data_IF_899373423142
#
_entry.id   IF_899373423142
#
_cell.length_a   1.000
_cell.length_b   1.000
_cell.length_c   1.000
_cell.angle_alpha   90.00
_cell.angle_beta   90.00
_cell.angle_gamma   90.00
#
_symmetry.space_group_name_H-M   'P 1'
#
loop_
_entity.id
_entity.type
_entity.pdbx_description
1 polymer ?
#
# COMPACT_ATOMS: atom_id res chain seq x y z
N UNK A 1 12.55 -15.10 58.44
CA UNK A 1 11.26 -16.36 57.90
C UNK A 1 12.03 -15.53 56.11
N UNK A 2 12.71 -16.26 55.95
CA UNK A 2 13.36 -17.78 55.41
C UNK A 2 12.31 -17.83 53.99
N UNK A 3 12.88 -17.97 53.03
CA UNK A 3 12.82 -18.37 51.69
C UNK A 3 14.36 -18.99 51.30
N UNK A 4 14.51 -20.29 50.58
CA UNK A 4 15.78 -21.02 50.56
C UNK A 4 15.89 -21.05 49.26
N UNK A 5 16.97 -20.91 48.78
CA UNK A 5 17.51 -20.99 47.32
C UNK A 5 17.85 -22.22 47.15
N UNK A 6 17.59 -22.81 46.00
CA UNK A 6 17.84 -24.40 45.50
C UNK A 6 18.95 -24.51 44.87
N UNK A 7 20.09 -24.96 45.11
CA UNK A 7 21.02 -25.30 44.34
C UNK A 7 21.39 -26.82 44.02
N UNK A 8 21.27 -27.50 43.12
CA UNK A 8 21.66 -28.87 42.76
C UNK A 8 23.11 -28.83 41.91
N UNK A 9 23.92 -29.49 42.00
CA UNK A 9 24.93 -30.15 41.14
C UNK A 9 25.15 -31.26 41.06
N UNK A 10 26.28 -31.60 39.85
CA UNK A 10 26.81 -32.71 39.60
C UNK A 10 26.42 -34.38 39.09
N UNK A 11 26.96 -34.48 38.05
CA UNK A 11 27.39 -36.12 37.66
C UNK A 11 28.03 -36.10 36.41
N UNK A 12 29.36 -36.41 36.52
CA UNK A 12 30.54 -36.90 35.67
C UNK A 12 29.77 -38.06 35.45
N UNK A 13 30.02 -38.61 34.20
CA UNK A 13 30.18 -40.04 33.82
C UNK A 13 30.60 -40.46 32.60
N UNK A 14 32.04 -41.11 32.97
CA UNK A 14 32.71 -42.13 32.18
C UNK A 14 32.67 -42.55 30.72
N UNK A 15 33.79 -42.26 30.46
CA UNK A 15 34.12 -43.32 28.85
C UNK A 15 33.89 -44.72 28.48
N UNK A 16 33.04 -45.12 27.52
CA UNK A 16 33.49 -46.10 27.18
C UNK A 16 32.97 -46.27 25.30
N UNK A 17 34.45 -47.06 24.80
CA UNK A 17 33.70 -47.49 23.24
C UNK A 17 33.34 -47.06 22.13
N UNK A 18 34.14 -47.15 21.25
CA UNK A 18 34.39 -46.35 19.84
C UNK A 18 34.65 -47.65 18.92
N UNK A 19 33.50 -48.03 18.17
CA UNK A 19 34.27 -49.19 16.73
C UNK A 19 33.79 -48.32 15.48
N UNK A 20 35.13 -48.79 14.90
CA UNK A 20 35.59 -48.23 13.30
C UNK A 20 34.25 -48.86 12.26
N UNK A 21 33.84 -48.00 11.63
CA UNK A 21 33.07 -48.76 10.34
C UNK A 21 32.90 -47.76 9.25
N UNK A 22 33.76 -48.52 8.37
CA UNK A 22 34.41 -47.73 6.81
C UNK A 22 32.99 -47.36 6.00
N UNK A 23 33.41 -47.23 5.26
CA UNK A 23 32.47 -47.03 3.72
C UNK A 23 30.90 -47.18 3.90
N UNK A 24 30.73 -46.58 2.87
CA UNK A 24 29.64 -46.51 2.50
C UNK A 24 29.08 -44.31 1.86
N UNK A 25 29.83 -44.49 0.48
CA UNK A 25 29.44 -43.60 -0.23
C UNK A 25 28.34 -43.63 -1.37
N UNK A 26 27.12 -42.86 -0.78
CA UNK A 26 25.62 -42.35 -0.94
C UNK A 26 25.76 -41.40 -1.37
N UNK A 27 25.69 -40.93 -2.62
CA UNK A 27 25.85 -39.51 -2.84
C UNK A 27 24.47 -39.13 -2.41
N UNK A 28 24.72 -37.69 -1.64
CA UNK A 28 23.89 -36.72 -1.07
C UNK A 28 23.86 -35.82 -2.02
N UNK A 29 22.64 -35.59 -2.77
CA UNK A 29 22.03 -34.94 -3.51
C UNK A 29 21.94 -33.53 -2.73
N UNK A 30 22.72 -32.47 -2.83
CA UNK A 30 22.69 -31.33 -1.93
C UNK A 30 21.17 -30.72 -2.40
N UNK A 31 20.14 -30.02 -1.23
CA UNK A 31 19.10 -29.72 -1.16
C UNK A 31 18.74 -28.71 -2.35
N UNK A 32 20.32 -27.83 -3.02
CA UNK A 32 20.12 -26.94 -3.93
C UNK A 32 20.01 -27.60 -5.28
N UNK A 33 20.27 -28.78 -5.39
CA UNK A 33 20.11 -29.51 -6.72
C UNK A 33 18.52 -29.92 -7.02
N UNK A 34 17.77 -30.38 -5.76
CA UNK A 34 16.59 -30.76 -5.97
C UNK A 34 15.76 -29.50 -6.08
N UNK A 35 15.92 -28.38 -5.35
CA UNK A 35 15.47 -27.03 -5.78
C UNK A 35 15.68 -26.25 -7.31
N UNK A 36 16.82 -26.65 -8.03
CA UNK A 36 16.79 -25.96 -9.44
C UNK A 36 16.18 -27.17 -10.60
N UNK A 37 15.91 -28.70 -9.89
CA UNK A 37 15.22 -29.77 -10.73
C UNK A 37 13.39 -29.30 -10.99
N UNK A 38 13.19 -28.88 -9.73
CA UNK A 38 11.82 -28.21 -9.38
C UNK A 38 11.40 -26.87 -10.31
N UNK A 39 12.12 -26.06 -10.18
CA UNK A 39 12.16 -25.18 -11.36
C UNK A 39 12.08 -25.22 -12.33
N UNK A 40 13.20 -25.91 -12.95
CA UNK A 40 13.28 -26.18 -14.54
C UNK A 40 11.86 -27.25 -15.11
N UNK A 41 11.37 -27.64 -13.93
CA UNK A 41 10.45 -28.86 -14.29
C UNK A 41 9.34 -27.53 -14.41
N UNK A 42 8.74 -27.18 -13.43
CA UNK A 42 7.64 -25.79 -13.31
C UNK A 42 7.50 -24.88 -14.64
N UNK A 43 9.10 -24.60 -15.06
CA UNK A 43 9.29 -23.70 -16.29
C UNK A 43 8.83 -24.74 -17.35
N UNK A 44 9.04 -26.06 -17.65
CA UNK A 44 8.58 -26.66 -18.81
C UNK A 44 6.86 -26.81 -19.33
N UNK A 45 6.30 -26.74 -17.89
CA UNK A 45 4.87 -27.56 -17.81
C UNK A 45 4.26 -25.77 -18.18
N UNK A 46 5.11 -24.66 -17.70
CA UNK A 46 4.12 -23.53 -17.98
C UNK A 46 4.42 -23.17 -20.19
N UNK A 47 5.99 -23.38 -20.57
CA UNK A 47 5.63 -23.64 -21.70
C UNK A 47 5.17 -24.75 -22.67
N UNK A 48 4.63 -25.73 -21.98
CA UNK A 48 3.85 -26.23 -22.58
C UNK A 48 2.03 -25.85 -22.62
N UNK A 49 1.46 -25.28 -21.23
CA UNK A 49 0.65 -25.12 -21.49
C UNK A 49 0.53 -23.67 -22.17
N UNK A 50 1.50 -22.61 -22.14
CA UNK A 50 0.80 -21.43 -23.29
C UNK A 50 1.12 -21.90 -24.55
N UNK A 51 1.71 -23.43 -25.47
CA UNK A 51 1.49 -23.30 -26.47
C UNK A 51 0.78 -24.29 -27.02
N UNK A 52 -1.11 -24.92 -25.53
CA UNK A 52 -1.30 -25.28 -26.02
C UNK A 52 -2.59 -24.20 -26.21
N UNK A 53 -2.27 -23.22 -25.43
CA UNK A 53 -3.49 -22.27 -25.11
C UNK A 53 -3.72 -21.14 -26.54
N UNK A 54 -2.28 -21.41 -26.93
CA UNK A 54 -2.23 -19.75 -28.32
C UNK A 54 -2.35 -20.47 -29.18
N UNK A 55 -2.94 -21.88 -29.70
CA UNK A 55 -3.17 -22.28 -31.52
C UNK A 55 -4.40 -21.67 -31.45
N UNK A 56 -4.32 -20.22 -32.31
CA UNK A 56 -5.57 -19.73 -33.19
C UNK A 56 -6.52 -20.87 -33.29
N UNK A 57 -7.54 -20.39 -33.98
CA UNK A 57 -8.54 -21.69 -34.92
C UNK A 57 -8.46 -21.24 -36.19
N UNK A 58 -8.54 -22.56 -36.69
CA UNK A 58 -8.29 -22.38 -38.26
C UNK A 58 -9.24 -21.80 -38.50
N UNK A 59 -8.85 -20.93 -39.80
CA UNK A 59 -9.20 -19.98 -40.98
C UNK A 59 -10.64 -21.03 -41.79
N UNK A 60 -11.86 -20.34 -41.30
CA UNK A 60 -12.75 -20.73 -42.05
C UNK A 60 -12.61 -20.25 -43.78
N UNK A 61 -12.87 -21.25 -44.57
CA UNK A 61 -12.36 -21.11 -45.77
C UNK A 61 -14.16 -20.54 -46.14
N UNK A 62 -14.41 -19.32 -46.93
CA UNK A 62 -15.26 -19.16 -47.98
C UNK A 62 -15.14 -18.02 -48.91
N UNK A 63 -14.58 -18.41 -49.98
CA UNK A 63 -15.42 -17.91 -51.67
C UNK A 63 -15.21 -16.63 -52.16
N UNK A 64 -14.51 -16.40 -52.73
CA UNK A 64 -14.50 -15.57 -54.20
C UNK A 64 -15.49 -15.51 -54.75
N UNK A 65 -15.17 -13.50 -54.83
CA UNK A 65 -15.70 -13.01 -55.56
C UNK A 65 -15.46 -11.56 -56.09
N UNK A 66 -14.75 -11.21 -57.52
CA UNK A 66 -14.49 -10.79 -58.46
C UNK A 66 -14.38 -8.69 -57.45
N UNK A 67 -13.39 -8.09 -57.73
CA UNK A 67 -12.48 -7.33 -58.64
C UNK A 67 -13.48 -6.40 -59.93
N UNK A 68 -12.64 -4.92 -60.04
CA UNK A 68 -13.03 -3.93 -59.75
C UNK A 68 -12.59 -2.91 -60.76
N UNK A 69 -13.54 -1.80 -60.78
CA UNK A 69 -13.12 -0.26 -61.78
C UNK A 69 -13.12 0.71 -61.01
N UNK A 70 -12.00 1.43 -61.39
CA UNK A 70 -11.76 2.96 -60.98
C UNK A 70 -12.82 4.37 -61.58
N UNK A 71 -12.64 5.59 -60.93
CA UNK A 71 -12.54 6.39 -61.71
C UNK A 71 -12.41 7.91 -60.81
N UNK A 72 -11.30 8.33 -60.53
CA UNK A 72 -10.46 9.74 -59.89
C UNK A 72 -11.88 10.56 -60.04
N UNK A 73 -11.67 11.48 -59.22
CA UNK A 73 -11.98 13.12 -59.70
C UNK A 73 -12.36 14.10 -58.21
N UNK A 74 -11.22 15.05 -58.52
CA UNK A 74 -10.98 16.29 -57.57
C UNK A 74 -11.46 16.93 -56.90
N UNK A 75 -11.08 16.91 -55.77
CA UNK A 75 -11.00 18.22 -54.56
C UNK A 75 -11.31 18.99 -55.05
N UNK A 76 -12.26 20.42 -54.07
CA UNK A 76 -11.41 21.47 -53.43
C UNK A 76 -11.70 22.29 -52.28
N UNK A 77 -10.24 22.61 -51.59
CA UNK A 77 -10.03 23.21 -50.40
C UNK A 77 -11.02 24.05 -49.94
N UNK A 78 -10.92 24.06 -48.65
CA UNK A 78 -11.02 25.22 -47.45
C UNK A 78 -10.79 25.28 -46.17
N UNK A 79 -10.50 26.80 -45.57
CA UNK A 79 -8.97 27.21 -44.98
C UNK A 79 -9.57 27.13 -43.26
N UNK A 80 -8.61 26.52 -42.52
CA UNK A 80 -7.89 27.02 -41.36
C UNK A 80 -9.27 27.24 -40.32
N UNK A 81 -8.83 26.67 -39.46
CA UNK A 81 -9.46 27.07 -37.25
C UNK A 81 -8.32 26.81 -36.65
N UNK A 82 -7.74 27.97 -36.38
CA UNK A 82 -6.43 27.53 -35.10
C UNK A 82 -6.48 26.76 -33.80
N UNK A 83 -6.02 25.55 -33.62
CA UNK A 83 -5.93 24.93 -32.11
C UNK A 83 -5.23 25.87 -31.35
N UNK A 84 -4.83 25.59 -30.20
CA UNK A 84 -4.51 26.57 -28.95
C UNK A 84 -3.01 25.68 -28.82
N UNK A 85 -2.05 26.19 -28.43
CA UNK A 85 -0.49 25.45 -28.79
C UNK A 85 -0.70 25.36 -26.92
N UNK A 86 -0.78 24.37 -26.12
CA UNK A 86 -0.13 24.56 -24.92
C UNK A 86 1.27 23.50 -24.56
N UNK A 87 2.49 25.11 -25.56
CA UNK A 87 3.54 24.17 -25.07
C UNK A 87 3.88 24.22 -23.30
N UNK A 88 4.11 23.01 -23.22
CA UNK A 88 4.88 22.33 -21.85
C UNK A 88 6.49 21.63 -22.65
N UNK A 89 7.09 22.71 -22.79
CA UNK A 89 8.82 22.37 -22.39
C UNK A 89 9.23 21.14 -21.42
N UNK A 90 9.50 20.66 -21.50
CA UNK A 90 10.51 20.34 -20.10
C UNK A 90 11.18 18.68 -20.60
N UNK A 91 11.58 18.61 -22.25
CA UNK A 91 13.06 17.73 -22.07
C UNK A 91 14.16 18.19 -21.30
N UNK A 92 14.18 17.13 -20.33
CA UNK A 92 15.19 16.57 -19.23
C UNK A 92 15.71 15.25 -20.49
N UNK A 93 16.21 15.61 -20.94
CA UNK A 93 17.21 14.14 -21.92
C UNK A 93 18.37 13.87 -21.01
N UNK A 94 18.22 12.41 -20.38
CA UNK A 94 19.19 11.66 -19.64
C UNK A 94 19.83 11.36 -20.57
N UNK A 95 20.80 12.08 -20.95
CA UNK A 95 21.99 11.39 -21.43
C UNK A 95 22.22 9.96 -20.83
N UNK A 96 22.51 8.67 -21.39
CA UNK A 96 23.11 7.99 -21.37
C UNK A 96 24.72 8.15 -21.35
N UNK A 97 25.29 7.93 -19.80
CA UNK A 97 26.55 7.85 -19.80
C UNK A 97 26.77 6.52 -19.78
N UNK A 98 27.71 6.26 -20.81
CA UNK A 98 28.38 4.83 -20.50
C UNK A 98 29.07 4.02 -19.37
N UNK A 99 29.09 3.34 -19.11
CA UNK A 99 29.55 2.24 -18.21
C UNK A 99 31.27 1.71 -18.91
N UNK A 100 32.34 2.52 -19.05
CA UNK A 100 33.57 1.68 -19.53
C UNK A 100 34.41 2.73 -18.37
N UNK A 101 34.88 2.22 -17.54
CA UNK A 101 36.18 2.71 -16.79
C UNK A 101 36.30 3.56 -15.54
N UNK A 102 35.81 2.54 -14.44
CA UNK A 102 36.89 2.86 -13.48
C UNK A 102 36.93 1.79 -12.47
N UNK A 103 38.04 1.07 -12.54
CA UNK A 103 38.88 0.26 -11.74
C UNK A 103 39.03 1.31 -10.89
N UNK A 104 38.84 1.82 -9.75
CA UNK A 104 39.21 2.72 -8.61
C UNK A 104 38.58 2.59 -7.30
N UNK A 105 38.34 1.04 -6.80
CA UNK A 105 37.92 0.56 -5.76
C UNK A 105 38.80 -0.25 -5.03
N UNK A 106 40.00 0.93 -4.62
CA UNK A 106 40.84 0.01 -3.73
C UNK A 106 41.53 0.84 -2.24
N UNK A 107 40.50 1.81 -2.25
CA UNK A 107 40.39 2.37 -0.75
C UNK A 107 39.14 2.86 -0.21
N UNK A 108 39.04 1.56 0.49
CA UNK A 108 37.95 1.71 1.85
C UNK A 108 38.58 2.12 3.13
N UNK A 109 38.68 3.43 3.37
CA UNK A 109 39.09 4.10 4.25
C UNK A 109 38.72 3.35 5.47
N UNK A 110 39.70 2.73 6.08
CA UNK A 110 39.27 1.99 7.71
C UNK A 110 38.47 3.13 8.42
N UNK A 111 37.16 2.87 8.90
CA UNK A 111 37.13 3.64 9.85
C UNK A 111 37.22 3.00 11.01
N UNK A 112 38.10 3.47 11.49
CA UNK A 112 38.47 3.36 12.86
C UNK A 112 37.43 3.73 14.16
N UNK A 113 36.73 2.71 13.99
CA UNK A 113 35.99 2.23 15.73
C UNK A 113 36.14 3.41 16.53
N UNK A 114 35.50 3.71 17.08
CA UNK A 114 35.78 4.81 18.48
C UNK A 114 35.91 4.02 19.33
N UNK A 115 37.29 3.55 20.00
CA UNK A 115 38.26 2.12 20.56
C UNK A 115 37.39 2.91 22.15
N UNK A 116 36.54 2.07 22.39
CA UNK A 116 35.66 2.17 23.42
C UNK A 116 36.88 1.86 24.39
N UNK A 117 36.95 3.05 25.17
CA UNK A 117 37.88 2.79 26.38
C UNK A 117 38.22 1.56 27.48
N UNK A 118 38.69 0.86 27.17
CA UNK A 118 38.36 -0.50 27.88
C UNK A 118 39.10 0.20 29.57
N UNK A 119 38.29 -0.79 30.38
CA UNK A 119 38.44 -0.74 31.61
C UNK A 119 40.00 -0.41 32.09
N UNK A 120 40.34 0.47 32.78
CA UNK A 120 42.26 0.44 33.37
C UNK A 120 42.50 -0.65 34.29
N UNK A 121 41.14 -1.13 34.36
CA UNK A 121 41.45 -2.38 35.54
C UNK A 121 42.19 -3.71 34.93
N UNK A 122 41.95 -4.02 33.72
CA UNK A 122 41.93 -5.26 33.16
C UNK A 122 43.31 -4.99 32.18
N UNK A 123 44.13 -4.31 32.37
CA UNK A 123 45.57 -4.06 31.67
C UNK A 123 46.42 -5.33 32.06
N UNK A 124 46.75 -6.19 33.59
CA UNK A 124 47.48 -6.88 34.13
C UNK A 124 47.40 -8.22 33.71
N UNK A 125 46.14 -8.76 32.77
CA UNK A 125 46.29 -10.18 33.13
C UNK A 125 45.75 -10.31 31.48
N UNK A 126 47.00 -10.38 30.71
CA UNK A 126 47.13 -11.11 29.15
C UNK A 126 46.31 -12.18 28.86
N UNK A 127 46.06 -13.19 29.53
CA UNK A 127 45.30 -14.55 29.00
C UNK A 127 43.81 -14.54 29.62
N UNK A 128 43.29 -13.41 30.51
CA UNK A 128 41.83 -12.53 29.81
C UNK A 128 41.80 -11.87 29.01
N UNK A 129 42.65 -11.19 28.33
CA UNK A 129 42.28 -10.08 27.37
C UNK A 129 42.17 -11.31 26.04
N UNK A 130 43.69 -11.78 25.89
CA UNK A 130 43.35 -13.09 24.54
C UNK A 130 42.24 -13.81 24.38
N UNK A 131 41.40 -14.34 25.76
CA UNK A 131 40.54 -14.88 25.56
C UNK A 131 39.02 -14.00 25.46
N UNK A 132 39.23 -13.06 25.85
CA UNK A 132 38.51 -11.79 25.59
C UNK A 132 38.52 -11.60 24.21
N UNK A 133 39.37 -11.37 23.57
CA UNK A 133 39.46 -11.05 21.42
C UNK A 133 38.92 -12.09 21.12
N UNK A 134 39.65 -13.23 21.85
CA UNK A 134 39.22 -15.29 20.97
C UNK A 134 37.72 -14.85 20.97
N UNK A 135 37.17 -14.50 22.26
CA UNK A 135 35.69 -14.84 22.09
C UNK A 135 34.95 -13.86 21.50
N UNK A 136 35.29 -12.50 21.44
CA UNK A 136 35.00 -11.69 20.52
C UNK A 136 34.80 -11.92 18.97
N UNK A 137 36.03 -12.47 18.64
CA UNK A 137 36.30 -12.91 17.31
C UNK A 137 35.18 -13.93 16.75
N UNK A 138 35.25 -15.08 17.72
CA UNK A 138 34.11 -15.76 17.56
C UNK A 138 32.67 -16.11 17.39
N UNK A 139 32.17 -14.61 18.66
CA UNK A 139 30.84 -14.25 18.51
C UNK A 139 30.94 -13.44 17.30
N UNK A 140 31.58 -12.29 16.80
CA UNK A 140 31.73 -11.33 15.71
C UNK A 140 31.72 -12.35 14.06
N UNK A 141 32.54 -13.53 14.40
CA UNK A 141 32.38 -14.57 13.50
C UNK A 141 30.76 -15.38 12.97
N UNK A 142 30.10 -15.76 14.42
CA UNK A 142 28.61 -16.70 14.21
C UNK A 142 27.75 -15.13 13.84
N UNK A 143 28.31 -13.72 13.97
CA UNK A 143 26.69 -13.13 14.07
C UNK A 143 27.10 -12.70 12.36
N UNK A 144 28.20 -12.54 11.94
CA UNK A 144 28.14 -11.94 10.62
C UNK A 144 27.83 -12.77 9.56
N UNK A 145 28.43 -14.36 9.72
CA UNK A 145 27.98 -15.24 9.32
C UNK A 145 25.97 -15.18 8.87
N UNK A 146 25.52 -15.37 9.87
CA UNK A 146 24.11 -15.37 10.06
C UNK A 146 23.45 -14.18 9.58
N UNK A 147 24.28 -12.58 10.05
CA UNK A 147 23.92 -11.83 9.17
C UNK A 147 23.99 -11.91 7.43
N UNK A 148 24.90 -11.81 7.15
CA UNK A 148 25.47 -12.26 5.91
C UNK A 148 24.35 -13.13 5.26
N UNK A 149 23.41 -14.43 5.55
CA UNK A 149 22.84 -15.48 5.56
C UNK A 149 21.72 -14.46 5.43
N UNK A 150 21.30 -14.32 6.28
CA UNK A 150 20.29 -13.19 6.22
C UNK A 150 19.64 -12.13 4.71
N UNK A 151 20.78 -11.46 4.72
CA UNK A 151 21.26 -10.72 3.51
C UNK A 151 20.99 -11.17 2.34
N UNK A 152 21.74 -12.50 2.11
CA UNK A 152 21.45 -13.00 0.95
C UNK A 152 19.84 -13.85 0.54
N UNK A 153 19.13 -13.80 2.16
CA UNK A 153 18.09 -14.66 2.00
C UNK A 153 17.01 -13.55 1.42
N UNK A 154 17.23 -12.38 1.62
CA UNK A 154 16.70 -10.42 1.37
C UNK A 154 17.00 -10.82 0.00
N UNK A 155 18.02 -10.40 -0.50
CA UNK A 155 18.31 -10.46 -1.48
C UNK A 155 17.74 -11.17 -2.91
N UNK A 156 17.61 -12.29 -2.45
CA UNK A 156 16.79 -13.34 -3.30
C UNK A 156 14.96 -13.21 -3.56
N UNK A 157 14.83 -12.54 -2.52
CA UNK A 157 13.02 -12.63 -2.14
C UNK A 157 12.95 -10.52 -3.12
N UNK A 158 14.02 -9.89 -3.26
CA UNK A 158 14.05 -8.93 -3.85
C UNK A 158 13.77 -9.60 -5.53
N UNK A 159 15.24 -10.33 -5.57
CA UNK A 159 15.15 -10.44 -6.93
C UNK A 159 14.17 -11.29 -7.60
N UNK A 160 13.11 -12.41 -6.69
CA UNK A 160 11.75 -12.77 -6.77
C UNK A 160 10.65 -11.74 -7.18
N UNK A 161 10.63 -10.84 -6.13
CA UNK A 161 9.80 -9.47 -6.28
C UNK A 161 10.25 -9.12 -7.49
N UNK A 162 10.87 -8.74 -7.83
CA UNK A 162 10.65 -7.82 -9.13
C UNK A 162 10.93 -8.43 -10.76
N UNK A 163 11.11 -9.78 -10.69
CA UNK A 163 10.54 -10.65 -11.52
C UNK A 163 8.95 -10.97 -11.90
N UNK A 164 8.25 -10.61 -10.47
CA UNK A 164 7.18 -10.78 -10.83
C UNK A 164 6.57 -9.60 -10.82
N UNK A 165 6.86 -8.12 -10.53
CA UNK A 165 6.56 -7.28 -10.71
C UNK A 165 6.82 -6.91 -12.88
N UNK A 166 7.73 -7.40 -13.14
CA UNK A 166 7.83 -7.46 -14.39
C UNK A 166 7.20 -8.55 -15.19
N UNK A 167 6.62 -9.36 -15.01
CA UNK A 167 6.16 -10.44 -15.53
C UNK A 167 4.26 -9.68 -15.35
N UNK A 168 4.14 -8.53 -14.07
CA UNK A 168 2.43 -8.37 -14.45
C UNK A 168 2.47 -6.92 -15.10
N UNK A 169 3.94 -6.22 -15.15
CA UNK A 169 3.93 -4.99 -16.25
C UNK A 169 3.43 -5.53 -17.22
N UNK A 170 4.18 -7.06 -17.73
CA UNK A 170 4.35 -7.37 -19.50
C UNK A 170 2.78 -7.95 -19.76
N UNK A 171 2.54 -8.32 -18.74
CA UNK A 171 0.42 -8.90 -19.13
C UNK A 171 -0.32 -7.94 -19.14
N UNK A 172 0.07 -6.74 -18.25
CA UNK A 172 -1.28 -5.49 -17.94
C UNK A 172 -1.11 -4.32 -19.34
N UNK A 173 0.40 -4.65 -20.16
CA UNK A 173 0.97 -3.85 -21.41
C UNK A 173 0.23 -5.04 -22.36
N UNK A 174 0.00 -5.99 -22.22
CA UNK A 174 -0.46 -6.71 -23.57
C UNK A 174 -1.88 -6.81 -23.14
N UNK A 175 -2.61 -6.44 -22.18
CA UNK A 175 -4.08 -6.30 -22.11
C UNK A 175 -4.54 -4.84 -22.53
N UNK A 176 -3.59 -3.62 -22.18
CA UNK A 176 -3.66 -2.71 -22.70
C UNK A 176 -3.67 -2.52 -24.00
N UNK A 177 -3.21 -3.20 -25.17
CA UNK A 177 -2.73 -3.38 -26.41
C UNK A 177 -3.97 -3.92 -26.97
N UNK A 178 -4.75 -4.85 -25.86
CA UNK A 178 -5.65 -5.40 -26.85
C UNK A 178 -7.19 -4.85 -26.99
N UNK A 179 -7.31 -3.69 -25.67
CA UNK A 179 -8.01 -2.86 -25.43
C UNK A 179 -8.09 -1.91 -26.56
N UNK A 180 -6.73 -1.67 -26.66
CA UNK A 180 -6.46 -0.35 -27.73
C UNK A 180 -6.28 -0.68 -29.26
N UNK A 181 -6.43 -2.14 -29.59
CA UNK A 181 -6.93 -2.34 -30.76
C UNK A 181 -8.57 -2.25 -30.81
N UNK A 182 -9.12 -2.97 -29.84
CA UNK A 182 -10.79 -2.64 -30.37
C UNK A 182 -11.25 -1.38 -30.05
N UNK A 183 -10.48 -0.40 -29.12
CA UNK A 183 -10.94 0.61 -29.71
C UNK A 183 -11.07 1.13 -30.86
N UNK A 184 -9.79 1.07 -31.25
CA UNK A 184 -9.18 1.26 -32.77
C UNK A 184 -10.27 0.66 -33.90
N UNK A 185 -10.84 -0.71 -33.92
CA UNK A 185 -12.14 -1.10 -34.52
C UNK A 185 -12.94 -0.68 -34.70
N UNK A 186 -13.44 0.15 -33.11
CA UNK A 186 -14.88 0.78 -33.02
C UNK A 186 -15.07 2.11 -33.76
N UNK A 187 -13.82 2.59 -33.43
CA UNK A 187 -13.55 3.86 -33.86
C UNK A 187 -13.61 3.46 -35.62
N UNK A 188 -12.67 2.65 -36.16
CA UNK A 188 -12.93 2.20 -37.50
C UNK A 188 -14.38 2.45 -38.05
N UNK A 189 -15.06 1.26 -37.18
CA UNK A 189 -16.88 1.62 -37.11
C UNK A 189 -17.64 2.24 -37.25
N UNK A 190 -17.15 3.23 -36.63
CA UNK A 190 -17.94 4.74 -36.23
C UNK A 190 -17.82 5.63 -37.55
N UNK A 191 -16.30 5.46 -37.94
CA UNK A 191 -16.36 5.91 -39.30
C UNK A 191 -16.85 5.71 -40.76
N UNK A 192 -16.46 4.40 -40.36
CA UNK A 192 -17.71 3.87 -41.71
C UNK A 192 -19.52 4.27 -41.79
N UNK A 193 -19.49 4.03 -41.00
CA UNK A 193 -20.78 4.02 -41.01
C UNK A 193 -21.55 5.72 -40.92
N UNK A 194 -20.25 7.04 -40.18
CA UNK A 194 -20.32 8.00 -40.62
C UNK A 194 -20.37 8.23 -42.22
N UNK A 195 -19.46 7.87 -43.10
CA UNK A 195 -18.90 7.85 -44.61
C UNK A 195 -20.05 6.85 -45.46
N UNK A 196 -20.90 6.22 -45.02
CA UNK A 196 -22.19 5.38 -45.29
C UNK A 196 -23.71 6.33 -45.44
N UNK A 197 -23.52 7.25 -44.34
CA UNK A 197 -24.38 7.89 -43.78
C UNK A 197 -24.20 9.34 -44.66
N UNK A 198 -22.95 9.97 -45.15
CA UNK A 198 -22.91 10.94 -46.02
C UNK A 198 -23.28 10.50 -47.35
N UNK A 199 -22.68 9.50 -47.97
CA UNK A 199 -22.64 8.68 -49.04
C UNK A 199 -24.03 8.36 -49.54
N UNK A 200 -25.03 8.25 -48.66
CA UNK A 200 -26.37 8.22 -48.60
C UNK A 200 -27.29 8.98 -48.32
N UNK A 201 -27.60 9.63 -49.60
CA UNK A 201 -28.81 11.03 -49.31
C UNK A 201 -29.69 10.61 -48.75
N UNK A 202 -29.95 10.73 -47.41
CA UNK A 202 -30.79 10.63 -46.82
C UNK A 202 -32.45 10.79 -47.25
N UNK A 203 -33.04 9.68 -47.74
CA UNK A 203 -34.07 10.66 -48.64
C UNK A 203 -34.97 11.52 -47.28
N UNK A 204 -35.17 12.71 -47.70
CA UNK A 204 -35.82 13.35 -47.18
C UNK A 204 -37.01 13.02 -46.11
N UNK A 205 -37.80 12.43 -46.86
CA UNK A 205 -38.70 11.08 -46.67
C UNK A 205 -38.82 10.36 -45.55
N UNK A 206 -37.46 9.85 -45.51
CA UNK A 206 -37.46 8.15 -44.58
C UNK A 206 -36.82 9.35 -42.87
N UNK A 207 -36.18 10.62 -43.48
CA UNK A 207 -35.75 11.23 -42.07
C UNK A 207 -37.05 11.53 -41.46
N UNK A 208 -37.75 12.22 -41.99
CA UNK A 208 -39.67 12.71 -41.61
C UNK A 208 -40.27 11.87 -41.53
N UNK A 209 -40.33 10.43 -42.10
CA UNK A 209 -41.15 9.41 -41.35
C UNK A 209 -40.60 9.22 -40.32
N UNK A 210 -39.22 8.97 -39.89
CA UNK A 210 -38.68 8.45 -38.74
C UNK A 210 -39.30 9.71 -37.43
N UNK A 211 -39.16 10.62 -37.74
CA UNK A 211 -39.29 11.84 -37.31
C UNK A 211 -40.56 11.91 -36.74
N UNK A 212 -41.81 11.68 -37.68
CA UNK A 212 -43.03 11.78 -37.27
C UNK A 212 -43.18 10.02 -36.37
N UNK A 213 -42.91 9.33 -36.65
CA UNK A 213 -42.60 7.92 -36.09
C UNK A 213 -42.36 7.88 -34.14
N UNK A 214 -41.27 9.16 -34.09
CA UNK A 214 -40.68 9.79 -32.68
C UNK A 214 -41.85 10.21 -32.26
N UNK A 215 -42.40 11.18 -33.15
CA UNK A 215 -43.62 11.80 -32.48
C UNK A 215 -44.91 11.09 -31.99
N UNK A 216 -45.02 10.53 -32.22
CA UNK A 216 -46.05 9.28 -32.31
C UNK A 216 -45.68 8.19 -30.89
N UNK A 217 -44.55 7.93 -30.58
CA UNK A 217 -43.81 7.46 -29.63
C UNK A 217 -44.11 8.07 -28.61
N UNK A 218 -43.87 9.37 -28.62
CA UNK A 218 -43.86 10.03 -27.46
C UNK A 218 -45.16 10.73 -26.70
N UNK A 219 -45.87 10.20 -27.85
CA UNK A 219 -47.77 10.78 -26.81
C UNK A 219 -47.99 9.09 -26.43
N UNK A 220 -47.44 9.16 -25.04
CA UNK A 220 -47.49 7.98 -24.01
C UNK A 220 -49.03 7.76 -24.23
N UNK A 221 -50.06 6.16 -24.35
CA UNK A 221 -51.43 6.02 -24.15
C UNK A 221 -51.81 6.79 -22.80
N UNK A 222 -52.45 7.83 -22.93
CA UNK A 222 -53.16 8.19 -21.61
C UNK A 222 -54.16 7.60 -21.76
N UNK A 223 -54.89 6.08 -21.01
CA UNK A 223 -56.16 6.20 -20.50
C UNK A 223 -56.95 5.45 -21.43
N UNK A 224 -56.35 3.87 -21.34
CA UNK A 224 -57.44 3.44 -21.31
C UNK A 224 -57.75 1.94 -20.14
N UNK A 225 -58.69 2.19 -19.31
CA UNK A 225 -58.97 1.04 -18.16
C UNK A 225 -58.47 -0.29 -18.59
N UNK A 226 -58.18 -1.05 -17.28
CA UNK A 226 -58.22 -2.31 -16.70
C UNK A 226 -59.76 -2.99 -16.45
N UNK A 227 -59.75 -3.48 -17.30
CA UNK A 227 -60.64 -4.77 -17.70
C UNK A 227 -60.83 -5.70 -18.90
N UNK A 228 -60.64 -6.60 -18.87
CA UNK A 228 -60.63 -7.58 -18.10
C UNK A 228 -60.22 -9.28 -18.71
N UNK A 229 -59.73 -10.00 -17.52
CA UNK A 229 -58.77 -11.28 -18.12
C UNK A 229 -59.51 -12.37 -18.81
N UNK A 230 -59.33 -12.68 -20.45
CA UNK A 230 -59.40 -14.24 -20.60
C UNK A 230 -58.23 -14.39 -20.97
N UNK A 231 -57.60 -15.82 -20.72
CA UNK A 231 -56.48 -16.32 -21.49
C UNK A 231 -56.76 -17.43 -22.34
N UNK A 232 -55.80 -18.34 -22.68
CA UNK A 232 -55.53 -19.05 -23.91
C UNK A 232 -55.88 -19.03 -25.14
N UNK A 233 -55.04 -19.02 -26.10
CA UNK A 233 -54.89 -20.04 -26.79
C UNK A 233 -53.62 -20.23 -28.09
N UNK A 234 -52.55 -20.78 -28.01
CA UNK A 234 -51.41 -21.40 -28.14
C UNK A 234 -51.31 -21.71 -30.12
N UNK A 235 -50.63 -21.05 -30.73
CA UNK A 235 -49.87 -21.64 -31.98
C UNK A 235 -48.59 -20.74 -33.06
N UNK A 236 -47.58 -20.39 -32.38
CA UNK A 236 -46.56 -21.26 -33.14
C UNK A 236 -46.23 -20.44 -34.77
N UNK A 237 -44.82 -20.68 -34.92
CA UNK A 237 -43.70 -19.67 -35.53
C UNK A 237 -42.87 -18.58 -35.33
N UNK A 238 -41.95 -18.96 -34.56
CA UNK A 238 -40.79 -18.86 -35.27
C UNK A 238 -40.26 -17.54 -36.57
N UNK A 239 -39.44 -16.77 -35.92
CA UNK A 239 -38.57 -16.26 -36.31
C UNK A 239 -37.79 -15.27 -35.27
N UNK A 240 -36.28 -15.58 -35.23
CA UNK A 240 -35.29 -15.16 -34.04
C UNK A 240 -34.90 -13.84 -33.93
N UNK A 241 -35.00 -13.04 -32.91
CA UNK A 241 -34.47 -11.72 -32.81
C UNK A 241 -33.88 -11.70 -31.19
N UNK A 242 -32.62 -11.29 -30.70
CA UNK A 242 -31.89 -11.49 -29.35
C UNK A 242 -32.15 -10.55 -28.91
N UNK A 243 -32.32 -10.40 -27.63
CA UNK A 243 -33.22 -9.74 -26.32
C UNK A 243 -31.89 -8.33 -26.26
N UNK A 244 -32.34 -7.20 -26.56
CA UNK A 244 -31.48 -6.29 -26.28
C UNK A 244 -31.72 -5.59 -24.87
N UNK A 245 -29.85 -5.95 -24.50
CA UNK A 245 -29.56 -5.42 -22.93
C UNK A 245 -29.91 -4.15 -22.60
N UNK A 246 -30.99 -4.49 -21.20
CA UNK A 246 -31.40 -3.73 -20.35
C UNK A 246 -30.90 -1.90 -20.38
N UNK A 247 -31.39 -1.42 -20.89
CA UNK A 247 -30.66 0.24 -20.13
C UNK A 247 -31.17 0.93 -19.36
N UNK A 248 -31.65 0.54 -17.97
CA UNK A 248 -31.38 0.99 -16.91
C UNK A 248 -30.36 0.77 -15.81
N UNK A 249 -29.64 0.31 -15.91
CA UNK A 249 -28.21 0.14 -15.15
C UNK A 249 -27.42 1.41 -14.71
N UNK A 250 -27.48 2.49 -15.41
CA UNK A 250 -26.23 3.39 -15.52
C UNK A 250 -26.67 4.84 -14.82
N UNK A 251 -27.68 4.83 -13.68
CA UNK A 251 -28.49 6.00 -12.96
C UNK A 251 -28.17 5.99 -11.66
N UNK A 252 -27.54 4.71 -10.95
CA UNK A 252 -27.32 4.37 -9.92
C UNK A 252 -26.45 4.92 -9.12
N UNK A 253 -25.60 5.23 -9.58
CA UNK A 253 -24.30 5.30 -8.83
C UNK A 253 -23.77 7.21 -8.20
N UNK A 254 -24.69 7.82 -8.75
CA UNK A 254 -24.71 9.37 -8.05
C UNK A 254 -25.43 9.84 -7.53
N UNK A 255 -26.50 9.12 -6.86
CA UNK A 255 -27.73 10.17 -6.41
C UNK A 255 -28.11 9.48 -4.66
N UNK A 256 -27.60 10.56 -4.06
CA UNK A 256 -28.52 10.62 -2.37
C UNK A 256 -28.27 9.52 -1.83
N UNK A 257 -27.86 9.78 -0.70
CA UNK A 257 -28.27 8.58 0.70
C UNK A 257 -27.60 9.12 2.07
N UNK A 258 -28.08 10.62 2.62
CA UNK A 258 -28.90 11.22 3.68
C UNK A 258 -29.61 10.22 4.30
N UNK A 259 -29.34 9.51 5.32
CA UNK A 259 -30.20 8.46 5.86
C UNK A 259 -29.95 8.30 7.38
N UNK A 260 -30.63 8.88 8.17
CA UNK A 260 -30.80 8.15 9.76
C UNK A 260 -32.24 7.36 9.04
N UNK A 261 -31.85 6.32 9.45
CA UNK A 261 -33.02 5.39 9.53
C UNK A 261 -32.18 3.76 10.81
N UNK A 262 -32.72 4.34 11.70
CA UNK A 262 -32.88 3.31 13.00
C UNK A 262 -33.87 2.30 12.77
N UNK A 263 -33.47 1.09 12.54
CA UNK A 263 -34.71 -0.20 12.34
C UNK A 263 -33.78 -1.16 12.47
N UNK A 264 -34.15 -1.54 13.87
CA UNK A 264 -33.94 -2.80 14.58
C UNK A 264 -34.26 -4.36 13.63
N UNK A 265 -34.06 -4.79 12.85
CA UNK A 265 -34.34 -6.34 12.53
C UNK A 265 -33.10 -7.28 12.92
N UNK A 266 -33.31 -8.17 12.91
CA UNK A 266 -32.58 -9.12 13.72
C UNK A 266 -32.36 -10.61 12.51
N UNK A 267 -31.58 -10.70 12.45
CA UNK A 267 -31.16 -11.83 11.88
C UNK A 267 -29.81 -11.60 10.90
N UNK A 268 -28.64 -10.73 11.62
CA UNK A 268 -27.55 -10.42 10.68
C UNK A 268 -26.68 -11.12 10.69
N UNK A 269 -26.88 -11.79 9.18
CA UNK A 269 -25.28 -12.13 8.63
C UNK A 269 -23.74 -11.43 9.10
N UNK A 270 -22.62 -11.97 10.04
CA UNK A 270 -21.83 -11.79 10.87
C UNK A 270 -21.88 -9.97 10.75
N UNK A 271 -22.26 -9.53 11.72
CA UNK A 271 -22.60 -8.12 11.18
C UNK A 271 -20.68 -7.49 11.04
N UNK A 272 -20.76 -7.12 9.99
CA UNK A 272 -19.70 -5.80 9.88
C UNK A 272 -19.20 -4.88 10.92
N UNK A 273 -18.26 -5.34 11.42
CA UNK A 273 -17.65 -4.11 12.71
C UNK A 273 -17.77 -2.91 11.54
N UNK A 274 -18.35 -2.12 12.37
CA UNK A 274 -19.13 -0.89 11.76
C UNK A 274 -17.71 0.09 12.27
N UNK A 275 -17.16 1.02 11.79
CA UNK A 275 -16.07 1.56 13.14
C UNK A 275 -16.29 2.96 13.04
N UNK A 276 -17.06 3.46 13.93
CA UNK A 276 -17.32 5.07 14.62
C UNK A 276 -15.95 5.91 14.52
N UNK A 277 -16.16 6.98 14.16
CA UNK A 277 -15.52 8.09 14.67
C UNK A 277 -14.74 8.00 16.12
N UNK A 278 -15.43 7.89 16.91
CA UNK A 278 -15.12 8.09 18.47
C UNK A 278 -14.28 7.02 18.38
N UNK A 279 -14.02 5.68 17.93
CA UNK A 279 -13.28 4.58 17.90
C UNK A 279 -11.85 4.82 17.52
N UNK A 280 -11.68 5.47 16.40
CA UNK A 280 -10.70 6.07 16.26
C UNK A 280 -10.13 7.30 16.90
N UNK A 281 -10.93 8.61 16.85
CA UNK A 281 -10.72 9.88 17.46
C UNK A 281 -9.90 10.64 16.23
N UNK A 282 -9.64 12.39 16.66
CA UNK A 282 -9.62 12.94 16.23
C UNK A 282 -8.28 13.71 16.05
N UNK A 283 -7.94 13.29 14.17
CA UNK A 283 -5.81 14.14 14.49
C UNK A 283 -6.28 15.53 14.52
N UNK A 284 -5.60 16.69 14.93
CA UNK A 284 -5.32 17.76 15.24
C UNK A 284 -4.24 18.09 15.54
N UNK A 285 -3.23 18.87 14.96
CA UNK A 285 -1.62 19.51 15.42
C UNK A 285 -1.56 20.29 15.80
N UNK A 286 -3.03 21.14 15.76
CA UNK A 286 -3.11 22.18 16.92
C UNK A 286 -3.93 22.47 17.75
N UNK A 287 -4.59 21.17 18.31
CA UNK A 287 -4.75 20.98 19.55
C UNK A 287 -4.02 21.40 20.84
N UNK A 288 -4.75 22.24 21.48
CA UNK A 288 -3.37 22.70 23.10
C UNK A 288 -3.50 21.08 24.24
N UNK A 289 -1.88 20.73 24.01
CA UNK A 289 -1.75 19.93 24.39
C UNK A 289 -0.51 20.09 25.72
N UNK A 290 -0.74 20.16 26.51
CA UNK A 290 -0.44 20.90 27.96
C UNK A 290 1.24 19.95 28.31
N UNK A 291 0.85 18.56 28.13
CA UNK A 291 2.08 17.53 28.71
C UNK A 291 2.41 16.90 27.45
N UNK A 292 2.28 17.48 26.28
CA UNK A 292 3.50 17.00 24.73
C UNK A 292 3.56 15.66 24.66
N UNK A 293 2.03 14.93 25.17
CA UNK A 293 1.49 13.62 25.15
C UNK A 293 1.93 12.81 23.67
N UNK A 294 1.40 14.06 22.73
CA UNK A 294 0.73 13.64 21.68
C UNK A 294 -0.74 12.92 21.51
N UNK A 295 -1.56 12.77 22.74
CA UNK A 295 -2.88 12.49 22.83
C UNK A 295 -3.58 13.27 23.83
N UNK A 296 -4.83 13.85 23.54
CA UNK A 296 -5.06 14.67 24.64
C UNK A 296 -6.92 14.07 24.87
N UNK A 297 -7.80 14.10 25.98
CA UNK A 297 -8.82 13.51 26.14
C UNK A 297 -9.75 14.51 26.30
N UNK A 298 -10.76 14.72 25.27
CA UNK A 298 -11.61 15.99 25.46
C UNK A 298 -13.18 15.33 25.90
N UNK A 299 -13.70 15.07 26.59
CA UNK A 299 -14.82 14.75 27.01
C UNK A 299 -14.61 13.08 26.96
N UNK A 300 -15.68 12.75 25.84
CA UNK A 300 -15.64 11.09 25.59
C UNK A 300 -14.54 11.42 23.93
N UNK A 301 -13.76 12.33 23.42
CA UNK A 301 -13.26 12.31 22.45
C UNK A 301 -11.91 12.15 22.48
N UNK A 302 -11.49 11.52 21.59
CA UNK A 302 -9.80 11.18 21.70
C UNK A 302 -8.93 12.67 20.48
N UNK A 303 -8.49 12.97 21.07
CA UNK A 303 -7.54 14.28 20.00
C UNK A 303 -6.17 13.78 19.90
N UNK A 304 -5.48 13.41 18.83
CA UNK A 304 -4.22 13.33 18.59
C UNK A 304 -3.69 14.51 17.70
N UNK A 305 -2.62 14.84 19.11
CA UNK A 305 -1.64 16.16 18.25
C UNK A 305 -0.42 15.65 17.35
N UNK A 306 0.20 14.73 17.96
CA UNK A 306 1.12 13.60 16.96
C UNK A 306 0.06 12.57 16.39
N UNK A 307 1.30 13.05 15.24
CA UNK A 307 0.67 12.19 13.73
C UNK A 307 0.88 10.96 13.67
N UNK A 308 2.25 10.34 14.59
CA UNK A 308 2.98 9.02 15.03
C UNK A 308 1.90 8.41 15.84
N UNK A 309 1.03 9.12 17.22
CA UNK A 309 -0.47 8.06 17.76
C UNK A 309 -1.60 7.63 17.20
N UNK A 310 -1.75 9.14 16.26
CA UNK A 310 -2.89 8.97 15.17
C UNK A 310 -2.71 7.95 14.37
N UNK A 311 -1.61 7.40 13.74
CA UNK A 311 -0.99 6.18 12.62
C UNK A 311 -1.13 5.04 13.45
N UNK A 312 -0.75 5.33 14.38
CA UNK A 312 -0.31 4.03 15.07
C UNK A 312 -1.97 3.72 15.58
N UNK A 313 -2.67 4.62 16.08
CA UNK A 313 -3.90 4.24 16.49
C UNK A 313 -5.28 3.65 15.05
N UNK A 314 -4.81 3.85 13.81
CA UNK A 314 -5.22 3.40 12.25
C UNK A 314 -4.53 2.14 12.49
N UNK A 315 -3.47 1.42 12.85
CA UNK A 315 -2.27 0.71 12.44
C UNK A 315 -3.50 -0.60 13.49
N UNK A 316 -3.54 -0.14 14.72
CA UNK A 316 -4.21 -1.47 15.26
C UNK A 316 -5.81 -1.85 14.83
N UNK A 317 -6.55 -0.80 14.52
CA UNK A 317 -7.62 -1.54 13.18
C UNK A 317 -7.30 -2.11 11.98
N UNK A 318 -5.75 -2.50 11.23
CA UNK A 318 -5.11 -2.93 10.19
C UNK A 318 -4.49 -4.39 10.92
N UNK A 319 -4.24 -4.71 12.08
CA UNK A 319 -3.81 -5.62 12.58
C UNK A 319 -4.10 -7.17 11.98
N UNK A 320 -5.47 -7.38 11.96
CA UNK A 320 -5.95 -8.33 11.42
C UNK A 320 -6.37 -8.64 9.94
N UNK A 321 -6.08 -9.52 9.46
CA UNK A 321 -5.46 -9.48 8.39
C UNK A 321 -7.08 -9.96 7.42
N UNK A 322 -8.43 -10.88 8.06
CA UNK A 322 -8.77 -11.13 7.33
C UNK A 322 -10.13 -10.13 7.31
N UNK A 323 -9.89 -9.01 8.27
CA UNK A 323 -10.93 -7.45 8.63
C UNK A 323 -10.43 -6.63 7.49
N UNK A 324 -9.06 -6.36 7.21
CA UNK A 324 -7.80 -5.22 6.91
C UNK A 324 -8.52 -4.53 5.85
N UNK A 325 -9.32 -5.39 4.88
CA UNK A 325 -9.13 -4.66 3.63
C UNK A 325 -10.51 -4.01 3.60
N UNK A 326 -11.73 -3.84 4.16
CA UNK A 326 -12.75 -3.57 4.76
C UNK A 326 -12.57 -2.14 6.14
N UNK A 327 -11.56 -2.41 6.70
CA UNK A 327 -11.13 -1.61 8.07
C UNK A 327 -10.56 -0.05 6.85
N UNK A 328 -9.55 -1.01 6.21
CA UNK A 328 -9.35 0.37 4.90
C UNK A 328 -10.24 0.94 4.11
N UNK A 329 -11.25 0.46 3.79
CA UNK A 329 -12.24 0.87 2.94
C UNK A 329 -12.57 1.81 3.85
N UNK A 330 -13.27 1.25 5.05
CA UNK A 330 -14.24 2.54 5.95
C UNK A 330 -13.07 3.65 6.66
N UNK A 331 -12.28 3.36 7.03
CA UNK A 331 -11.27 4.39 7.76
C UNK A 331 -10.80 5.04 6.34
N UNK A 332 -10.81 4.94 5.32
CA UNK A 332 -10.58 5.96 3.88
C UNK A 332 -11.35 6.61 3.85
N UNK A 333 -13.01 6.53 3.66
CA UNK A 333 -13.89 7.06 3.63
C UNK A 333 -14.50 7.86 4.39
N UNK A 334 -14.24 7.25 5.86
CA UNK A 334 -14.25 8.42 7.23
C UNK A 334 -13.39 9.30 7.35
N UNK A 335 -12.01 9.58 6.62
CA UNK A 335 -10.80 10.11 7.00
C UNK A 335 -11.03 11.20 6.94
N UNK A 336 -11.58 12.39 5.92
CA UNK A 336 -11.93 13.08 5.86
C UNK A 336 -12.92 13.81 7.36
N UNK A 337 -13.60 13.43 8.34
CA UNK A 337 -13.91 13.58 9.56
C UNK A 337 -13.34 13.23 10.38
N UNK A 338 -11.80 12.98 10.21
CA UNK A 338 -11.18 12.21 11.27
C UNK A 338 -10.01 13.14 11.28
N UNK A 339 -10.11 14.23 10.54
CA UNK A 339 -9.20 15.06 10.57
C UNK A 339 -9.63 16.42 11.25
N UNK A 340 -8.86 17.59 11.73
CA UNK A 340 -9.15 18.71 12.41
C UNK A 340 -8.19 19.83 12.36
N UNK A 341 -8.24 21.36 12.36
CA UNK A 341 -6.87 22.00 12.28
C UNK A 341 -6.83 22.11 11.43
N UNK A 342 -5.09 22.23 11.38
CA UNK A 342 -4.97 22.13 10.26
C UNK A 342 -4.67 21.00 9.01
N UNK A 343 -5.01 19.83 9.39
CA UNK A 343 -4.88 18.75 8.95
C UNK A 343 -6.24 18.80 7.98
N UNK A 344 -7.55 19.22 8.57
CA UNK A 344 -8.26 19.01 7.82
C UNK A 344 -7.89 20.42 6.61
N UNK A 345 -7.98 21.51 6.65
CA UNK A 345 -7.43 22.48 5.79
C UNK A 345 -6.14 21.85 4.97
N UNK A 346 -5.07 21.92 5.03
CA UNK A 346 -4.26 20.41 4.62
C UNK A 346 -4.93 19.75 3.22
N UNK A 347 -5.88 19.24 3.99
CA UNK A 347 -6.64 17.76 3.02
C UNK A 347 -7.69 18.55 2.09
N UNK A 348 -8.48 19.51 2.76
CA UNK A 348 -9.52 20.30 1.90
C UNK A 348 -8.87 21.33 1.06
N UNK A 349 -7.52 22.29 1.42
CA UNK A 349 -7.60 23.30 0.49
C UNK A 349 -6.03 23.12 -0.17
N UNK A 350 -5.15 22.34 0.38
CA UNK A 350 -3.84 22.23 -0.18
C UNK A 350 -4.04 21.25 -1.36
N UNK A 351 -4.36 20.08 -0.73
CA UNK A 351 -4.47 18.68 -1.94
C UNK A 351 -5.46 19.13 -2.94
N UNK A 352 -5.00 19.27 -4.26
CA UNK A 352 -6.32 19.29 -5.51
C UNK A 352 -7.22 18.03 -5.68
N UNK A 353 -8.26 18.12 -5.76
CA UNK A 353 -9.36 17.22 -5.87
C UNK A 353 -8.69 16.33 -6.79
N UNK A 354 -7.80 16.39 -7.53
CA UNK A 354 -7.22 15.36 -8.71
C UNK A 354 -6.31 14.26 -7.76
N UNK A 355 -5.59 15.20 -6.94
CA UNK A 355 -4.26 14.44 -5.99
C UNK A 355 -5.17 13.61 -4.96
N UNK A 356 -6.60 14.34 -4.25
CA UNK A 356 -7.42 13.18 -3.47
C UNK A 356 -7.85 12.22 -4.08
N UNK A 357 -8.30 12.40 -5.13
CA UNK A 357 -8.69 11.07 -6.16
C UNK A 357 -7.52 10.04 -5.94
N UNK A 358 -6.71 10.34 -6.64
CA UNK A 358 -5.52 9.71 -6.89
C UNK A 358 -5.23 8.94 -5.72
N UNK A 359 -5.16 9.68 -4.46
CA UNK A 359 -4.75 8.85 -3.00
C UNK A 359 -5.96 7.56 -2.74
N UNK A 360 -6.82 8.26 -2.83
CA UNK A 360 -8.23 7.43 -2.45
C UNK A 360 -7.51 6.42 -3.45
N UNK A 361 -7.24 6.28 -4.72
CA UNK A 361 -7.67 4.83 -5.54
C UNK A 361 -6.37 4.12 -5.26
N UNK A 362 -5.13 5.23 -4.90
CA UNK A 362 -4.37 4.02 -4.45
C UNK A 362 -3.99 3.55 -3.48
N UNK A 363 -4.80 3.75 -1.99
CA UNK A 363 -5.04 3.24 -0.74
C UNK A 363 -4.90 4.51 0.38
N UNK A 364 -5.22 3.23 1.80
CA UNK A 364 -5.31 4.35 2.43
C UNK A 364 -3.62 4.63 3.11
N UNK A 365 -2.63 3.53 2.90
CA UNK A 365 -1.28 3.50 3.14
C UNK A 365 -0.34 5.01 2.32
N UNK A 366 -1.12 5.09 1.45
CA UNK A 366 -0.36 6.35 0.74
C UNK A 366 -1.05 7.58 1.36
N UNK A 367 -1.97 7.84 1.31
CA UNK A 367 -2.57 8.84 2.07
C UNK A 367 -2.02 8.91 3.76
N UNK A 368 -1.90 7.92 4.34
CA UNK A 368 -1.00 8.11 5.69
C UNK A 368 0.54 8.07 5.56
N UNK A 369 1.43 7.65 4.47
CA UNK A 369 2.57 8.58 4.12
C UNK A 369 2.68 9.61 3.92
N UNK A 370 1.53 10.54 3.25
CA UNK A 370 1.73 11.69 3.08
C UNK A 370 0.67 12.76 4.14
N UNK A 371 0.35 12.18 4.49
CA UNK A 371 0.06 12.72 6.46
C UNK A 371 1.12 12.67 7.33
N UNK A 372 2.27 11.91 7.22
CA UNK A 372 2.99 11.87 8.16
C UNK A 372 4.43 12.53 7.21
N UNK A 373 4.89 12.54 5.99
CA UNK A 373 5.21 13.65 5.62
C UNK A 373 5.29 14.80 5.59
N UNK A 374 3.76 15.26 5.90
CA UNK A 374 3.46 16.77 6.21
C UNK A 374 3.41 16.81 7.69
N UNK A 375 2.97 16.47 8.23
CA UNK A 375 2.78 16.58 9.79
C UNK A 375 3.92 16.08 11.04
N UNK A 376 4.71 15.18 10.17
CA UNK A 376 5.84 14.50 11.01
C UNK A 376 6.30 15.26 11.53
N UNK A 377 6.93 15.07 12.43
CA UNK A 377 7.88 16.53 13.24
C UNK A 377 9.42 16.49 12.58
N UNK A 378 9.56 17.70 11.60
CA UNK A 378 11.13 17.14 11.29
C UNK A 378 12.49 16.66 12.04
N UNK A 379 12.97 15.98 12.14
CA UNK A 379 14.32 15.64 13.03
C UNK A 379 15.05 16.28 13.69
N UNK A 380 15.28 17.39 13.20
CA UNK A 380 15.80 18.84 13.53
C UNK A 380 15.12 19.68 14.78
N UNK A 381 13.75 19.68 14.32
CA UNK A 381 12.60 20.47 15.25
C UNK A 381 12.24 19.76 16.40
N UNK A 382 12.50 18.43 16.22
CA UNK A 382 12.45 17.02 17.59
C UNK A 382 13.36 17.39 18.30
N UNK A 383 14.74 17.22 17.95
CA UNK A 383 16.41 17.78 18.28
C UNK A 383 16.20 18.65 19.26
N UNK A 384 15.62 20.11 18.39
CA UNK A 384 15.77 21.30 18.55
C UNK A 384 14.73 21.40 19.96
N UNK A 385 13.40 21.07 19.89
CA UNK A 385 12.42 20.64 21.38
C UNK A 385 12.72 20.35 22.56
N UNK A 386 13.64 19.03 22.24
CA UNK A 386 14.12 18.02 23.35
C UNK A 386 15.44 19.00 24.00
N UNK A 387 16.28 19.37 23.15
CA UNK A 387 17.71 20.49 23.54
C UNK A 387 16.76 21.77 24.10
N UNK A 388 15.25 22.13 23.94
CA UNK A 388 14.82 23.27 24.68
C UNK A 388 14.71 23.23 25.88
N UNK A 389 13.70 22.01 26.45
CA UNK A 389 13.72 21.37 27.37
C UNK A 389 14.76 20.78 28.19
N UNK A 390 15.45 20.29 27.92
CA UNK A 390 16.72 19.93 28.70
C UNK A 390 17.51 21.21 29.34
N UNK A 391 17.25 22.18 28.31
CA UNK A 391 17.61 23.51 28.94
C UNK A 391 16.99 24.81 29.22
N UNK A 392 15.75 24.54 29.76
CA UNK A 392 15.27 24.80 30.32
C UNK A 392 15.22 24.40 32.23
N UNK A 393 14.77 22.84 32.35
CA UNK A 393 15.16 22.41 33.20
C UNK A 393 16.36 22.43 33.90
N UNK A 394 17.17 22.66 33.29
CA UNK A 394 18.68 22.79 34.02
C UNK A 394 18.81 23.76 34.64
N UNK A 395 18.16 25.26 33.96
CA UNK A 395 18.13 26.19 34.87
C UNK A 395 17.55 26.90 35.67
N UNK A 396 16.84 25.64 36.15
CA UNK A 396 15.87 26.41 37.23
C UNK A 396 16.04 25.28 38.81
N UNK A 397 17.21 24.54 38.71
CA UNK A 397 18.02 24.08 39.66
C UNK A 397 18.83 25.38 40.43
N UNK A 398 17.79 25.85 41.92
CA UNK A 398 18.42 26.76 42.44
C UNK A 398 19.59 26.48 43.34
N UNK A 399 20.84 26.76 42.64
CA UNK A 399 22.34 26.28 42.31
C UNK A 399 22.80 27.77 43.59
N UNK A 400 22.16 27.84 44.92
CA UNK A 400 21.88 28.22 45.93
C UNK A 400 21.80 27.51 46.79
N UNK A 401 22.21 26.39 47.14
CA UNK A 401 22.59 25.81 48.46
C UNK A 401 23.57 25.93 49.11
N UNK A 402 24.07 27.49 49.34
CA UNK A 402 25.08 27.70 50.57
C UNK A 402 24.80 26.60 51.78
N UNK A 403 25.97 26.19 51.75
CA UNK A 403 26.62 24.55 52.93
C UNK A 403 27.23 25.96 53.91
N UNK A 404 26.49 26.74 54.67
CA UNK A 404 27.08 27.73 55.51
C UNK A 404 26.14 27.32 56.83
N UNK A 405 26.07 26.60 57.29
CA UNK A 405 26.09 26.37 58.78
C UNK A 405 26.96 24.80 59.48
N UNK A 406 27.51 24.73 60.57
CA UNK A 406 27.88 24.22 61.99
C UNK A 406 28.65 23.15 62.01
N UNK A 407 30.22 23.31 61.44
CA UNK A 407 31.20 22.50 61.90
C UNK A 407 31.01 22.36 63.16
N UNK A 408 30.55 21.14 64.22
CA UNK A 408 30.91 20.16 65.46
C UNK A 408 31.11 21.44 67.04
N UNK A 409 29.91 21.12 67.08
CA UNK A 409 29.94 20.98 68.92
C UNK A 409 29.52 19.42 69.19
N UNK A 410 29.92 18.70 69.57
CA UNK A 410 30.22 17.69 70.33
C UNK A 410 29.64 17.73 71.45
N UNK A 411 29.19 17.76 72.48
CA UNK A 411 28.94 17.69 73.84
C UNK A 411 27.72 17.95 74.28
N UNK A 412 27.43 16.75 75.67
CA UNK A 412 25.88 17.18 76.50
C UNK A 412 24.46 16.84 76.56
N UNK A 413 24.54 15.07 76.92
CA UNK A 413 24.21 15.16 77.86
C UNK A 413 22.03 15.63 77.80
N UNK A 414 21.51 14.77 77.70
CA UNK A 414 20.73 14.08 78.99
C UNK A 414 19.25 14.78 78.95
N UNK A 415 18.02 14.41 79.66
CA UNK A 415 17.42 13.55 79.28
C UNK A 415 15.80 14.00 79.25
N UNK A 416 14.85 13.04 79.05
CA UNK A 416 13.51 13.19 80.03
C UNK A 416 12.34 13.47 78.90
N UNK A 417 11.97 12.35 78.55
CA UNK A 417 10.91 11.77 78.41
C UNK A 417 9.67 12.17 78.89
N UNK A 418 8.41 11.05 78.88
CA UNK A 418 7.44 11.07 79.09
C UNK A 418 5.86 11.94 77.68
N UNK A 419 5.18 11.65 77.50
CA UNK A 419 4.25 9.96 77.03
C UNK A 419 3.41 10.50 76.24
N UNK A 420 3.28 9.51 75.61
CA UNK A 420 1.77 9.01 74.64
C UNK A 420 0.73 8.44 74.90
N UNK A 421 -0.61 8.72 74.69
CA UNK A 421 -0.97 7.93 73.15
C UNK A 421 -0.95 8.93 72.26
#
# INVERSE_FOLDING_TARGET
MSSPVGAFPGEEGDDHDRPQMSELRGAEATPQKAASHLIAEKARNLHRTARETMMPPPPSVASRGSSPSRKTTATPLYPILPQPTTRFRNTETFDLLDPSESDANAHLSTTEEPIQARPKRLGNNKEITEWLDQRIRVQNCGTTKKFTEVVTAMEKQAAVLTSLNHTISVDINRHLGDITKHLDGIRQQLTRLETDRQDSPTNPDILRDAQDRLHDLGREPQNRGYHELHPLHRQRSETLLPPSPNRQTYRQFYREGAFETSTESNSRPSSAVKIKREDIGQFNPHYHDPDDLGVVTDGKSVIYTDVHYFLGRIGTFLENPDTRLDMERQITQLLPTLLGGNAVLWWTNELTPDRRNLLRCIGLRSILEDLRARFGIDPGTATRRFNQVYLANASSCPLDGHPQSQQQQLGGHNDEYLGQP
#
